data_IF_740530359884
#
_entry.id   IF_740530359884
#
_cell.length_a   1.000
_cell.length_b   1.000
_cell.length_c   1.000
_cell.angle_alpha   90.00
_cell.angle_beta   90.00
_cell.angle_gamma   90.00
#
_symmetry.space_group_name_H-M   'P 1'
#
loop_
_entity.id
_entity.type
_entity.pdbx_description
1 polymer ?
#
# COMPACT_ATOMS: atom_id res chain seq x y z
N UNK A 1 -11.21 -15.87 8.63
CA UNK A 1 -10.55 -16.09 10.37
C UNK A 1 -9.30 -16.97 10.38
N UNK A 2 -9.00 -18.00 9.67
CA UNK A 2 -7.71 -18.80 9.53
C UNK A 2 -7.01 -18.40 9.08
N UNK A 3 -6.35 -17.46 8.00
CA UNK A 3 -5.65 -16.92 7.35
C UNK A 3 -5.28 -15.77 8.23
N UNK A 4 -6.10 -14.91 9.23
CA UNK A 4 -5.57 -14.35 10.19
C UNK A 4 -4.72 -14.96 11.38
N UNK A 5 -4.61 -15.88 11.46
CA UNK A 5 -4.05 -16.53 13.15
C UNK A 5 -2.26 -16.67 12.67
N UNK A 6 -1.78 -16.70 13.36
CA UNK A 6 -0.12 -16.72 13.09
C UNK A 6 0.68 -16.93 14.35
N UNK A 7 1.46 -18.34 14.28
CA UNK A 7 1.80 -18.44 15.48
C UNK A 7 3.18 -17.09 16.26
N UNK A 8 2.69 -17.15 17.47
CA UNK A 8 3.67 -16.41 18.32
C UNK A 8 3.50 -14.47 17.54
N UNK A 9 2.54 -14.35 17.05
CA UNK A 9 1.99 -12.88 16.46
C UNK A 9 0.65 -12.55 16.24
N UNK A 10 -0.48 -13.64 16.15
CA UNK A 10 -1.90 -12.89 16.36
C UNK A 10 -2.60 -14.39 15.95
N UNK A 11 -3.28 -14.09 17.97
CA UNK A 11 -4.12 -15.36 17.74
C UNK A 11 -5.31 -14.97 16.93
N UNK A 12 -6.60 -15.94 17.05
CA UNK A 12 -7.98 -15.64 16.34
C UNK A 12 -8.45 -14.51 17.31
N UNK A 13 -8.47 -14.70 18.52
CA UNK A 13 -9.20 -13.16 19.59
C UNK A 13 -8.74 -12.40 19.10
N UNK A 14 -7.16 -12.11 19.04
CA UNK A 14 -6.51 -11.01 19.17
C UNK A 14 -6.61 -10.30 17.45
N UNK A 15 -6.79 -10.99 16.47
CA UNK A 15 -7.21 -10.70 15.15
C UNK A 15 -8.80 -10.62 15.24
N UNK A 16 -9.30 -10.94 15.89
CA UNK A 16 -10.68 -10.15 16.05
C UNK A 16 -10.87 -8.79 16.70
N UNK A 17 -10.03 -8.61 17.53
CA UNK A 17 -9.73 -7.29 17.99
C UNK A 17 -9.33 -6.16 17.54
N UNK A 18 -8.20 -6.90 16.56
CA UNK A 18 -7.84 -5.88 15.71
C UNK A 18 -8.77 -5.64 14.94
N UNK A 19 -9.63 -6.30 14.04
CA UNK A 19 -10.58 -5.79 12.98
C UNK A 19 -11.57 -5.13 13.56
N UNK A 20 -11.85 -5.40 15.19
CA UNK A 20 -12.69 -4.02 15.67
C UNK A 20 -12.49 -2.91 15.76
N UNK A 21 -11.00 -2.55 16.34
CA UNK A 21 -10.26 -1.58 16.33
C UNK A 21 -10.12 -0.86 14.94
N UNK A 22 -9.96 -1.66 13.56
CA UNK A 22 -10.12 -0.71 12.85
C UNK A 22 -12.09 -0.22 12.44
N UNK A 23 -12.75 -1.11 12.23
CA UNK A 23 -14.54 -0.75 12.53
C UNK A 23 -14.75 0.11 13.66
N UNK A 24 -14.51 0.28 14.69
CA UNK A 24 -14.69 1.81 15.72
C UNK A 24 -14.19 3.12 15.17
N UNK A 25 -12.77 2.77 14.09
CA UNK A 25 -12.71 4.06 13.87
C UNK A 25 -13.42 4.45 12.17
N UNK A 26 -13.77 3.84 11.63
CA UNK A 26 -14.77 3.44 10.59
C UNK A 26 -16.01 4.55 11.04
N UNK A 27 -16.20 5.44 10.20
CA UNK A 27 -17.42 6.57 10.27
C UNK A 27 -18.91 6.14 9.28
N UNK A 28 -19.84 6.38 9.64
CA UNK A 28 -21.17 6.25 9.25
C UNK A 28 -21.29 6.54 7.82
N UNK A 29 -20.34 7.25 7.04
CA UNK A 29 -20.02 7.59 5.19
C UNK A 29 -18.79 6.49 5.19
N UNK A 30 -18.61 5.62 5.98
CA UNK A 30 -17.69 4.69 5.11
C UNK A 30 -15.95 5.41 5.41
N UNK A 31 -15.93 6.56 5.87
CA UNK A 31 -14.46 7.03 5.94
C UNK A 31 -13.97 6.33 7.05
N UNK A 32 -12.72 6.08 6.78
CA UNK A 32 -11.64 5.43 7.81
C UNK A 32 -10.49 6.36 8.09
N UNK A 33 -10.58 7.20 8.88
CA UNK A 33 -9.65 7.83 9.46
C UNK A 33 -8.24 7.09 9.68
N UNK A 34 -7.23 7.37 10.30
CA UNK A 34 -5.72 7.36 10.91
C UNK A 34 -6.57 6.40 12.27
N UNK A 35 -7.51 7.34 13.10
CA UNK A 35 -7.96 7.35 14.10
C UNK A 35 -8.90 8.26 14.28
N UNK A 36 -10.34 7.99 15.21
CA UNK A 36 -10.93 9.36 15.60
C UNK A 36 -10.66 10.82 15.66
N UNK A 37 -11.09 11.85 14.79
CA UNK A 37 -10.03 12.98 15.04
C UNK A 37 -8.77 12.91 14.32
N UNK A 38 -8.05 12.32 13.97
CA UNK A 38 -7.66 12.18 13.17
C UNK A 38 -7.49 12.25 11.41
N UNK A 39 -6.34 12.78 10.88
CA UNK A 39 -6.79 12.83 9.43
C UNK A 39 -7.01 11.17 8.95
N UNK A 40 -7.63 11.08 7.59
CA UNK A 40 -7.83 10.47 6.59
C UNK A 40 -6.72 10.74 5.11
N UNK A 41 -5.64 9.64 5.16
CA UNK A 41 -5.32 10.15 3.56
C UNK A 41 -5.76 8.27 2.51
N UNK A 42 -6.27 8.71 1.19
CA UNK A 42 -6.74 7.88 0.56
C UNK A 42 -5.86 6.39 0.26
N UNK A 43 -4.55 6.37 0.56
CA UNK A 43 -3.76 5.18 0.68
C UNK A 43 -3.91 4.54 2.25
N UNK A 44 -4.09 4.95 3.00
CA UNK A 44 -4.21 4.27 4.17
C UNK A 44 -5.44 3.68 3.96
N UNK A 45 -6.66 5.04 3.58
CA UNK A 45 -7.68 4.22 3.72
C UNK A 45 -8.24 2.96 3.02
N UNK A 46 -7.57 3.04 1.90
CA UNK A 46 -7.45 2.05 0.85
C UNK A 46 -6.97 0.38 1.73
N UNK A 47 -5.74 0.30 2.48
CA UNK A 47 -4.85 -0.21 3.07
C UNK A 47 -6.35 -1.19 4.18
N UNK A 48 -6.73 0.12 5.09
CA UNK A 48 -7.63 -0.41 6.08
C UNK A 48 -9.24 -1.27 5.42
N UNK A 49 -9.60 -0.64 4.35
CA UNK A 49 -10.49 -1.72 3.60
C UNK A 49 -10.19 -2.69 2.94
N UNK A 50 -8.68 -3.00 2.52
CA UNK A 50 -8.47 -4.28 2.70
C UNK A 50 -8.53 -5.22 3.34
N UNK A 51 -7.99 -4.59 4.47
CA UNK A 51 -7.80 -5.54 5.85
C UNK A 51 -9.21 -5.85 6.71
N UNK A 52 -10.55 -5.42 6.33
CA UNK A 52 -11.43 -5.30 6.84
C UNK A 52 -11.95 -6.33 5.74
N UNK A 53 -11.32 -6.68 4.18
CA UNK A 53 -11.80 -7.84 3.05
C UNK A 53 -11.38 -9.36 3.28
N UNK A 54 -10.61 -9.23 4.29
CA UNK A 54 -9.18 -10.62 4.95
C UNK A 54 -9.69 -10.93 5.78
N UNK A 55 -10.61 -9.80 6.69
CA UNK A 55 -11.37 -10.59 7.92
C UNK A 55 -12.51 -10.75 7.51
N UNK A 56 -13.36 -10.59 6.26
CA UNK A 56 -15.00 -11.14 5.95
C UNK A 56 -15.76 -9.81 6.12
N UNK A 57 -15.40 -8.66 6.82
CA UNK A 57 -16.36 -7.67 7.36
C UNK A 57 -16.44 -6.68 5.57
N UNK A 58 -16.77 -7.54 4.23
CA UNK A 58 -17.15 -6.81 3.22
C UNK A 58 -17.84 -6.03 3.12
N UNK A 59 -18.97 -5.98 3.92
CA UNK A 59 -19.76 -4.17 3.71
C UNK A 59 -19.01 -3.24 4.45
N UNK A 60 -18.24 -3.34 5.44
CA UNK A 60 -17.41 -2.54 5.99
C UNK A 60 -16.29 -2.34 4.51
N UNK A 61 -15.71 -2.76 3.99
CA UNK A 61 -14.55 -2.50 3.05
C UNK A 61 -15.41 -1.76 1.58
N UNK A 62 -16.66 -2.56 1.64
CA UNK A 62 -17.48 -1.65 0.66
C UNK A 62 -17.85 -0.32 1.14
N UNK A 63 -18.01 0.16 2.10
CA UNK A 63 -19.15 1.18 3.00
C UNK A 63 -17.20 2.46 2.78
N UNK A 64 -16.39 1.58 2.63
CA UNK A 64 -14.99 2.97 2.02
C UNK A 64 -15.12 3.00 0.97
N UNK A 65 -15.14 1.90 0.29
CA UNK A 65 -14.35 2.35 -1.51
C UNK A 65 -16.02 2.59 -2.19
N UNK A 66 -17.39 2.83 -1.29
CA UNK A 66 -17.87 3.87 -1.77
C UNK A 66 -17.90 5.52 -1.44
N UNK A 67 -17.32 5.69 -0.25
CA UNK A 67 -16.86 6.93 0.57
C UNK A 67 -15.66 7.32 -0.68
N UNK A 68 -14.64 6.43 -1.63
CA UNK A 68 -13.96 6.92 -2.13
C UNK A 68 -14.34 7.73 -3.90
N UNK A 69 -15.60 6.59 -3.55
CA UNK A 69 -16.08 7.12 -5.61
C UNK A 69 -17.00 8.33 -5.30
N UNK A 70 -17.85 8.62 -3.86
CA UNK A 70 -18.14 10.00 -3.77
C UNK A 70 -17.62 11.11 -3.34
N UNK A 71 -16.32 10.69 -2.91
CA UNK A 71 -15.68 12.18 -2.17
C UNK A 71 -14.25 12.20 -3.75
N UNK A 72 -14.29 11.47 -4.72
CA UNK A 72 -13.57 11.59 -5.49
C UNK A 72 -13.67 13.01 -6.50
N UNK A 73 -12.47 13.61 -6.89
CA UNK A 73 -12.56 15.31 -7.37
C UNK A 73 -12.73 14.85 -8.77
N UNK A 74 -13.48 15.62 -9.56
CA UNK A 74 -13.62 15.99 -11.15
C UNK A 74 -13.22 15.59 -11.95
N UNK A 75 -11.38 15.29 -11.55
CA UNK A 75 -10.30 15.21 -12.48
C UNK A 75 -10.00 14.00 -12.12
N UNK A 76 -10.76 12.75 -11.69
CA UNK A 76 -10.21 11.37 -10.85
C UNK A 76 -9.47 11.40 -9.31
N UNK A 77 -8.55 12.58 -9.33
CA UNK A 77 -8.12 12.28 -8.00
C UNK A 77 -8.38 12.30 -6.56
N UNK A 78 -8.19 12.53 -5.53
CA UNK A 78 -8.57 12.76 -3.98
C UNK A 78 -7.72 13.20 -4.20
N UNK A 79 -7.75 14.21 -2.72
CA UNK A 79 -7.02 15.40 -1.81
C UNK A 79 -5.89 14.27 -1.00
N UNK A 80 -5.01 15.02 -0.66
CA UNK A 80 -4.13 14.30 -0.07
C UNK A 80 -4.16 13.67 1.45
N UNK A 81 -5.13 14.53 2.43
CA UNK A 81 -5.86 14.64 3.33
C UNK A 81 -7.02 14.71 3.70
N UNK A 82 -8.10 14.33 4.26
CA UNK A 82 -9.19 14.58 5.08
C UNK A 82 -9.11 14.47 6.55
N UNK A 83 -9.90 15.70 7.14
CA UNK A 83 -10.32 15.44 8.39
C UNK A 83 -11.77 15.90 9.10
N UNK A 84 -12.25 14.92 9.28
CA UNK A 84 -13.86 15.17 9.91
C UNK A 84 -14.55 15.63 8.40
N UNK A 85 -14.58 14.61 7.79
CA UNK A 85 -15.18 14.57 6.40
C UNK A 85 -14.83 15.91 5.52
N UNK A 86 -13.47 16.94 6.11
CA UNK A 86 -13.45 17.43 5.30
C UNK A 86 -12.06 17.95 4.75
N UNK A 87 -11.77 18.25 3.26
CA UNK A 87 -10.29 18.34 2.87
C UNK A 87 -9.60 19.14 3.75
N UNK A 88 -8.33 18.74 4.10
CA UNK A 88 -7.42 19.45 5.06
C UNK A 88 -6.38 19.98 4.42
N UNK A 89 -5.32 18.84 3.33
CA UNK A 89 -4.50 19.30 2.16
C UNK A 89 -5.11 18.83 1.28
N UNK A 90 -4.82 19.79 0.22
CA UNK A 90 -5.93 20.18 -0.92
C UNK A 90 -4.37 19.45 -2.25
N UNK A 91 -3.65 19.22 -1.93
CA UNK A 91 -2.57 18.40 -2.73
C UNK A 91 -2.73 17.14 -3.19
N UNK A 92 -2.80 16.54 -4.15
CA UNK A 92 -3.46 15.27 -5.01
C UNK A 92 -2.31 14.54 -5.20
N UNK A 93 -1.58 13.55 -4.60
CA UNK A 93 -0.17 12.69 -4.55
C UNK A 93 -0.74 11.30 -5.35
N UNK A 94 0.22 11.13 -6.54
CA UNK A 94 -0.18 9.88 -7.44
C UNK A 94 -0.16 8.54 -7.03
N UNK A 95 0.68 8.16 -5.82
CA UNK A 95 0.42 6.98 -5.53
C UNK A 95 -0.88 6.80 -4.30
N UNK A 96 -1.41 7.98 -3.60
CA UNK A 96 -2.75 8.18 -2.73
C UNK A 96 -3.56 8.00 -4.15
N UNK A 97 -3.67 8.40 -5.58
CA UNK A 97 -4.51 8.31 -6.23
C UNK A 97 -4.67 6.73 -6.84
N UNK A 98 -3.84 6.15 -7.00
CA UNK A 98 -3.25 4.99 -7.93
C UNK A 98 -3.64 3.99 -6.87
N UNK A 99 -3.98 3.67 -5.60
CA UNK A 99 -3.74 2.65 -4.68
C UNK A 99 -5.27 1.96 -4.63
N UNK A 100 -6.31 3.32 -4.85
CA UNK A 100 -7.97 2.73 -5.11
C UNK A 100 -7.97 1.19 -6.37
N UNK A 101 -6.77 1.24 -6.96
CA UNK A 101 -6.85 0.00 -7.77
C UNK A 101 -6.77 -1.00 -7.26
N UNK A 102 -5.63 -1.01 -6.36
CA UNK A 102 -5.00 -2.53 -5.63
C UNK A 102 -6.49 -2.93 -4.79
N UNK A 103 -7.16 -2.03 -4.13
CA UNK A 103 -8.36 -1.98 -3.07
C UNK A 103 -8.94 -3.24 -3.67
N UNK A 104 -9.80 -2.22 -5.32
CA UNK A 104 -10.65 -2.73 -5.66
C UNK A 104 -10.69 -4.13 -6.34
N UNK A 105 -9.23 -4.28 -7.09
CA UNK A 105 -8.81 -5.88 -7.57
C UNK A 105 -8.86 -6.16 -6.00
N UNK A 106 -8.27 -6.11 -4.73
CA UNK A 106 -8.29 -7.00 -3.55
C UNK A 106 -9.62 -7.27 -3.04
N UNK A 107 -10.50 -6.77 -3.39
CA UNK A 107 -11.86 -6.35 -3.08
C UNK A 107 -12.44 -7.91 -3.63
N UNK A 108 -12.35 -7.71 -5.22
CA UNK A 108 -13.41 -8.52 -6.04
C UNK A 108 -12.73 -10.04 -5.88
N UNK A 109 -11.09 -10.18 -5.59
CA UNK A 109 -10.40 -11.46 -5.37
C UNK A 109 -10.92 -11.96 -4.32
N UNK A 110 -11.40 -11.18 -3.00
CA UNK A 110 -12.03 -11.71 -1.99
C UNK A 110 -13.46 -12.02 -1.74
N UNK A 111 -14.06 -11.44 -2.61
CA UNK A 111 -15.70 -11.74 -2.69
C UNK A 111 -16.58 -12.09 -4.31
N UNK A 112 -15.58 -12.20 -5.11
CA UNK A 112 -16.14 -12.74 -6.14
C UNK A 112 -17.19 -11.78 -6.69
N UNK A 113 -17.43 -10.85 -6.20
CA UNK A 113 -18.42 -9.45 -6.47
C UNK A 113 -18.46 -9.06 -7.48
N UNK A 114 -18.33 -9.42 -8.85
CA UNK A 114 -18.40 -8.79 -10.03
C UNK A 114 -19.13 -7.20 -10.39
N UNK A 115 -20.41 -7.40 -9.46
CA UNK A 115 -20.98 -6.27 -9.97
C UNK A 115 -21.07 -5.26 -9.06
N UNK A 116 -20.25 -5.09 -7.66
CA UNK A 116 -18.83 -4.05 -7.18
C UNK A 116 -17.77 -3.96 -7.96
N UNK A 117 -17.46 -5.14 -8.80
CA UNK A 117 -16.35 -4.54 -9.32
C UNK A 117 -16.45 -3.68 -10.86
N UNK A 118 -17.92 -4.00 -11.07
CA UNK A 118 -18.41 -2.95 -12.50
C UNK A 118 -18.63 -1.42 -11.97
N UNK A 119 -19.23 -1.70 -11.15
CA UNK A 119 -19.73 -0.33 -10.17
C UNK A 119 -18.29 0.59 -9.96
N UNK A 120 -17.34 0.12 -9.46
CA UNK A 120 -15.99 0.66 -8.60
C UNK A 120 -14.85 1.00 -9.88
N UNK A 121 -15.40 0.19 -11.09
CA UNK A 121 -14.30 0.39 -12.49
C UNK A 121 -14.28 2.07 -13.07
N UNK A 122 -15.56 2.69 -13.12
CA UNK A 122 -15.38 4.38 -13.67
C UNK A 122 -14.46 5.13 -12.54
N UNK A 123 -14.38 4.50 -11.32
CA UNK A 123 -13.59 5.64 -10.52
C UNK A 123 -11.72 5.14 -10.33
N UNK A 124 -11.62 3.55 -10.59
CA UNK A 124 -10.83 3.25 -10.74
C UNK A 124 -9.64 3.85 -12.59
N UNK A 125 -11.00 3.71 -13.50
CA UNK A 125 -10.09 4.00 -14.55
C UNK A 125 -9.56 5.62 -14.50
N UNK A 126 -10.68 7.09 -13.62
CA UNK A 126 -10.42 8.27 -13.60
C UNK A 126 -9.28 8.06 -13.13
N UNK A 127 -8.89 7.20 -12.31
CA UNK A 127 -7.95 7.62 -10.72
C UNK A 127 -6.51 7.20 -11.85
N UNK A 128 -6.62 5.78 -13.08
CA UNK A 128 -5.37 5.96 -13.14
C UNK A 128 -5.49 7.22 -14.45
N UNK A 129 -6.65 7.41 -15.11
CA UNK A 129 -5.90 8.60 -16.25
C UNK A 129 -5.58 10.17 -15.56
N UNK A 130 -5.76 10.07 -14.31
CA UNK A 130 -5.23 11.27 -13.48
C UNK A 130 -4.04 10.91 -13.19
N UNK A 131 -3.45 9.66 -12.69
CA UNK A 131 -1.85 9.53 -12.63
C UNK A 131 -1.15 9.38 -13.85
N UNK A 132 -1.58 9.29 -15.22
CA UNK A 132 -1.06 8.79 -15.90
C UNK A 132 -0.37 10.37 -16.73
N UNK A 133 -1.23 11.31 -16.49
CA UNK A 133 -1.37 12.90 -16.80
C UNK A 133 0.29 13.11 -15.92
N UNK A 134 0.61 12.77 -14.69
CA UNK A 134 1.67 13.14 -13.93
C UNK A 134 2.39 12.47 -14.67
N UNK A 135 2.72 11.76 -15.67
CA UNK A 135 4.09 11.08 -16.45
C UNK A 135 4.92 11.96 -16.46
N UNK A 136 5.93 11.03 -16.44
CA UNK A 136 7.41 12.20 -16.73
C UNK A 136 8.13 11.85 -18.25
N UNK A 137 8.67 12.35 -18.69
CA UNK A 137 9.13 11.69 -20.10
C UNK A 137 10.21 10.83 -19.52
N UNK A 138 10.73 10.68 -18.61
CA UNK A 138 11.77 9.78 -18.00
C UNK A 138 11.37 8.24 -17.40
N UNK A 139 9.83 8.29 -17.80
CA UNK A 139 9.03 6.64 -17.12
C UNK A 139 8.55 6.74 -15.91
N UNK A 140 9.00 7.92 -15.26
CA UNK A 140 9.03 8.38 -14.09
C UNK A 140 7.42 9.22 -13.82
N UNK A 141 6.87 8.74 -12.22
CA UNK A 141 5.41 9.61 -12.69
C UNK A 141 5.95 10.67 -11.41
N UNK A 142 5.73 11.95 -11.39
CA UNK A 142 5.70 12.67 -10.51
C UNK A 142 4.72 12.75 -9.34
N UNK A 143 5.68 13.19 -8.23
CA UNK A 143 4.59 12.28 -6.83
C UNK A 143 3.49 13.45 -6.55
N UNK A 144 3.68 14.31 -6.81
CA UNK A 144 2.36 15.05 -6.32
C UNK A 144 1.62 16.37 -7.59
N UNK A 145 0.41 16.66 -7.64
CA UNK A 145 -0.07 17.97 -8.07
C UNK A 145 -0.39 18.64 -7.07
N UNK A 146 0.12 19.96 -7.08
CA UNK A 146 -0.28 21.27 -6.32
C UNK A 146 -1.45 21.35 -6.07
N UNK A 147 -1.80 22.22 -4.98
CA UNK A 147 -3.34 22.74 -4.87
C UNK A 147 -3.12 23.99 -5.81
N UNK A 148 -2.31 24.74 -6.35
CA UNK A 148 -2.26 25.52 -7.36
C UNK A 148 -2.53 25.05 -9.13
N UNK A 149 -2.57 23.68 -9.14
CA UNK A 149 -2.31 22.68 -10.19
C UNK A 149 -1.09 22.54 -10.56
N UNK A 150 -0.17 22.99 -10.35
CA UNK A 150 1.40 22.74 -10.80
C UNK A 150 1.67 21.44 -10.51
N UNK A 151 2.76 20.94 -11.37
CA UNK A 151 3.23 19.50 -10.74
C UNK A 151 4.54 19.46 -11.17
N UNK A 152 4.98 19.08 -9.71
CA UNK A 152 6.35 19.10 -9.27
C UNK A 152 7.31 18.30 -10.89
N UNK A 153 8.67 18.89 -11.12
CA UNK A 153 9.23 17.55 -12.14
C UNK A 153 10.25 17.15 -10.86
N UNK A 154 9.70 16.13 -10.42
CA UNK A 154 10.03 15.12 -9.11
C UNK A 154 9.33 14.16 -8.71
N UNK A 155 9.97 13.01 -8.81
CA UNK A 155 9.64 11.41 -8.35
C UNK A 155 10.33 10.71 -7.22
N UNK A 156 9.09 10.23 -6.84
CA UNK A 156 9.76 9.74 -5.31
C UNK A 156 9.67 8.05 -5.63
N UNK A 157 10.28 7.45 -5.14
CA UNK A 157 10.99 6.16 -5.71
C UNK A 157 9.87 4.89 -4.67
N UNK A 158 9.79 5.33 -3.70
CA UNK A 158 8.19 4.90 -3.02
C UNK A 158 6.60 4.80 -3.83
N UNK A 159 6.76 5.83 -3.84
CA UNK A 159 5.57 6.47 -4.32
C UNK A 159 5.20 6.07 -6.23
N UNK A 160 6.60 5.95 -7.12
CA UNK A 160 6.39 5.39 -8.25
C UNK A 160 6.43 4.05 -7.67
N UNK A 161 6.86 3.06 -6.98
CA UNK A 161 6.62 1.29 -6.94
C UNK A 161 5.83 1.29 -6.69
N UNK A 162 4.32 1.91 -5.52
CA UNK A 162 3.22 2.25 -5.34
C UNK A 162 2.74 2.19 -6.64
N UNK A 163 2.72 3.06 -7.21
CA UNK A 163 2.19 3.11 -8.81
C UNK A 163 2.10 2.62 -9.81
N UNK A 164 3.10 1.51 -9.87
CA UNK A 164 3.59 0.57 -10.69
C UNK A 164 3.05 -0.45 -10.13
N UNK A 165 2.74 -1.07 -8.95
CA UNK A 165 1.56 -2.43 -8.40
C UNK A 165 0.12 -1.72 -8.51
N UNK A 166 -0.46 -0.75 -8.35
CA UNK A 166 -1.49 -0.21 -8.66
C UNK A 166 -1.77 -0.30 -9.99
N UNK A 167 -1.30 0.14 -11.14
CA UNK A 167 -1.26 0.12 -12.53
C UNK A 167 -1.45 -2.08 -13.25
N UNK A 168 -0.98 -2.32 -12.37
CA UNK A 168 -0.52 -3.93 -12.53
C UNK A 168 -2.08 -4.22 -11.95
N UNK A 169 -2.28 -3.75 -10.89
CA UNK A 169 -4.25 -4.21 -10.58
C UNK A 169 -4.89 -3.55 -11.98
N UNK A 170 -4.77 -2.05 -11.93
CA UNK A 170 -5.60 -1.67 -13.18
C UNK A 170 -5.97 -2.46 -14.33
N UNK A 171 -4.71 -3.10 -14.71
CA UNK A 171 -4.68 -3.65 -15.50
C UNK A 171 -5.57 -5.09 -15.28
N UNK A 172 -5.25 -5.52 -14.44
CA UNK A 172 -5.91 -6.74 -13.66
C UNK A 172 -7.49 -7.00 -13.75
N UNK A 173 -8.03 -5.29 -13.59
CA UNK A 173 -9.37 -5.30 -13.47
C UNK A 173 -9.61 -4.71 -14.98
N UNK A 174 -9.25 -4.32 -15.91
CA UNK A 174 -9.47 -3.76 -17.41
C UNK A 174 -9.31 -4.89 -18.04
N UNK A 175 -8.09 -6.20 -18.08
CA UNK A 175 -8.45 -7.29 -18.61
C UNK A 175 -9.70 -8.49 -18.32
N UNK A 176 -10.25 -8.42 -16.70
CA UNK A 176 -10.70 -8.88 -16.41
C UNK A 176 -12.58 -8.58 -16.91
N UNK A 177 -12.63 -7.43 -17.26
CA UNK A 177 -13.82 -6.65 -17.40
C UNK A 177 -13.49 -6.44 -19.48
N UNK A 178 -12.68 -6.99 -19.68
CA UNK A 178 -12.69 -7.09 -21.33
C UNK A 178 -12.20 -5.25 -21.95
N UNK A 179 -11.98 -4.30 -21.25
CA UNK A 179 -11.69 -3.10 -21.30
C UNK A 179 -9.89 -3.14 -21.90
N UNK A 180 -9.34 -2.60 -22.97
CA UNK A 180 -8.15 -3.10 -23.49
C UNK A 180 -7.37 -1.74 -22.96
N UNK A 181 -6.02 -1.26 -22.21
CA UNK A 181 -5.69 -0.09 -21.81
C UNK A 181 -4.44 -0.19 -21.98
N UNK A 182 -3.84 0.05 -23.62
CA UNK A 182 -2.46 -0.08 -24.08
C UNK A 182 -1.56 0.96 -23.38
N UNK A 183 -2.02 2.40 -23.54
CA UNK A 183 -1.51 2.75 -22.84
C UNK A 183 -0.92 2.85 -21.42
N UNK A 184 -1.57 2.15 -20.53
CA UNK A 184 -1.42 1.36 -18.72
C UNK A 184 -0.18 0.60 -18.96
N UNK A 185 -0.91 -0.30 -20.07
CA UNK A 185 0.54 -1.15 -20.20
C UNK A 185 1.98 -0.65 -20.50
N UNK A 186 2.10 0.39 -21.41
CA UNK A 186 3.32 1.28 -21.62
C UNK A 186 3.85 2.05 -20.08
N UNK A 187 3.21 2.58 -19.65
CA UNK A 187 3.42 3.14 -18.02
C UNK A 187 3.77 1.94 -17.56
N UNK A 188 2.81 1.52 -17.24
CA UNK A 188 3.43 0.06 -16.39
C UNK A 188 4.61 -0.48 -16.85
N UNK A 189 5.34 -0.83 -17.69
CA UNK A 189 6.54 -1.33 -18.42
C UNK A 189 7.44 -0.39 -17.73
N UNK A 190 7.10 0.93 -18.89
CA UNK A 190 7.96 1.95 -18.27
C UNK A 190 8.52 2.60 -17.21
N UNK A 191 7.55 2.51 -15.90
CA UNK A 191 7.70 2.50 -14.51
C UNK A 191 8.58 1.66 -13.94
N UNK A 192 8.18 0.46 -14.20
CA UNK A 192 8.48 -0.98 -13.51
C UNK A 192 10.28 -0.97 -13.85
N UNK A 193 10.51 -0.36 -15.39
CA UNK A 193 12.01 -0.35 -15.30
C UNK A 193 12.40 0.62 -14.71
N UNK A 194 12.41 1.50 -14.52
CA UNK A 194 12.62 2.95 -14.53
C UNK A 194 12.59 2.47 -12.75
N UNK A 195 12.20 1.97 -11.94
CA UNK A 195 11.57 1.38 -10.77
C UNK A 195 13.39 0.15 -10.31
N UNK A 196 13.16 -0.32 -11.08
CA UNK A 196 14.25 -1.66 -11.34
C UNK A 196 15.51 -1.26 -11.41
N UNK A 197 15.88 -0.59 -12.49
CA UNK A 197 16.85 -0.31 -13.33
C UNK A 197 17.87 1.38 -12.64
N UNK A 198 16.63 2.15 -12.78
CA UNK A 198 17.21 3.66 -12.90
C UNK A 198 16.67 4.53 -11.28
N UNK A 199 17.64 4.57 -10.32
CA UNK A 199 17.50 4.91 -9.03
C UNK A 199 17.68 6.35 -9.32
N UNK A 200 18.69 6.33 -10.15
CA UNK A 200 19.20 8.25 -10.12
C UNK A 200 17.56 9.19 -10.86
N UNK A 201 16.87 8.82 -10.89
CA UNK A 201 15.59 9.11 -11.49
C UNK A 201 14.43 9.79 -10.72
N UNK A 202 15.16 9.08 -9.49
CA UNK A 202 14.12 9.68 -7.90
C UNK A 202 15.00 10.55 -7.20
N UNK A 203 14.05 10.99 -6.50
CA UNK A 203 14.38 12.11 -5.15
C UNK A 203 15.23 11.25 -4.29
N UNK A 204 16.35 12.12 -3.42
CA UNK A 204 17.17 11.26 -2.68
C UNK A 204 16.60 11.20 -2.01
N UNK A 205 15.92 9.96 -1.35
CA UNK A 205 14.63 9.60 0.15
C UNK A 205 15.77 8.90 0.47
N UNK A 206 17.06 7.53 0.62
CA UNK A 206 17.68 6.95 0.96
C UNK A 206 17.89 7.15 2.42
N UNK A 207 17.36 7.76 3.51
CA UNK A 207 17.47 7.71 4.46
C UNK A 207 15.99 6.90 4.97
N UNK A 208 15.08 7.41 4.41
CA UNK A 208 13.84 6.70 4.74
C UNK A 208 13.26 5.36 4.11
N UNK A 209 12.92 4.09 4.80
CA UNK A 209 13.00 2.82 4.85
C UNK A 209 12.13 2.49 3.99
N UNK A 210 11.16 2.94 3.80
CA UNK A 210 10.35 3.04 2.27
C UNK A 210 10.81 2.59 1.00
N UNK A 211 11.71 3.53 0.97
CA UNK A 211 12.78 3.64 -0.35
C UNK A 211 13.39 2.38 -1.04
N UNK A 212 13.74 1.97 0.58
CA UNK A 212 15.04 0.62 0.69
C UNK A 212 13.38 -0.71 0.15
N UNK A 213 12.33 -0.90 1.02
CA UNK A 213 11.39 -2.13 0.77
C UNK A 213 10.52 -2.09 -0.29
N UNK A 214 10.16 -0.64 -0.86
CA UNK A 214 8.49 -0.44 -1.67
C UNK A 214 9.44 -0.81 -2.99
N UNK A 215 10.58 -0.54 -3.57
CA UNK A 215 10.86 -1.80 -4.92
C UNK A 215 10.12 -2.85 -4.90
N UNK A 216 10.44 -3.71 -3.73
CA UNK A 216 9.94 -4.97 -3.64
C UNK A 216 8.99 -5.36 -3.24
N UNK A 217 8.09 -4.34 -2.27
CA UNK A 217 6.56 -4.62 -2.25
C UNK A 217 5.87 -4.21 -3.51
N UNK A 218 5.95 -2.62 -3.79
CA UNK A 218 5.40 -3.02 -5.04
C UNK A 218 5.74 -3.31 -6.49
N UNK A 219 6.05 -4.48 -6.31
CA UNK A 219 6.16 -5.51 -7.63
C UNK A 219 7.31 -5.97 -8.64
N UNK A 220 7.98 -3.87 -8.91
CA UNK A 220 8.78 -3.63 -9.40
C UNK A 220 10.09 -4.65 -9.14
N UNK A 221 10.69 -5.20 -8.24
CA UNK A 221 11.88 -5.87 -8.05
C UNK A 221 11.62 -7.45 -7.19
N UNK A 222 11.94 -8.41 -8.02
CA UNK A 222 11.54 -9.89 -7.64
C UNK A 222 13.39 -10.57 -7.88
N UNK A 223 13.12 -11.82 -7.22
CA UNK A 223 14.15 -12.72 -7.21
C UNK A 223 15.30 -12.28 -6.33
N UNK A 224 16.93 -12.71 -7.12
CA UNK A 224 18.12 -12.25 -6.69
C UNK A 224 18.11 -11.22 -6.00
N UNK A 225 17.85 -10.01 -7.54
CA UNK A 225 18.11 -8.60 -7.03
C UNK A 225 17.26 -8.15 -5.68
N UNK A 226 15.94 -8.37 -5.66
CA UNK A 226 15.30 -8.04 -4.11
C UNK A 226 15.83 -8.42 -3.06
N UNK A 227 16.42 -9.96 -3.09
CA UNK A 227 17.22 -10.36 -2.00
C UNK A 227 18.22 -9.08 -1.39
N UNK A 228 19.13 -8.86 -2.51
CA UNK A 228 20.52 -8.52 -2.58
C UNK A 228 20.05 -6.70 -1.87
N UNK A 229 19.07 -6.31 -2.29
CA UNK A 229 18.32 -4.51 -2.47
C UNK A 229 18.14 -5.07 -0.62
N UNK A 230 17.40 -6.13 -0.09
CA UNK A 230 16.83 -5.66 1.03
C UNK A 230 18.29 -6.22 1.65
N UNK A 231 19.21 -6.88 1.81
CA UNK A 231 20.02 -7.69 2.81
C UNK A 231 21.30 -6.65 3.17
N UNK A 232 21.58 -5.55 1.83
CA UNK A 232 22.15 -4.30 2.22
C UNK A 232 21.88 -3.30 3.08
N UNK A 233 20.77 -3.22 3.20
CA UNK A 233 20.54 -1.74 4.15
C UNK A 233 19.60 -2.65 5.57
N UNK A 234 19.94 -3.92 5.16
CA UNK A 234 19.04 -4.79 6.68
C UNK A 234 19.92 -4.28 7.89
N UNK A 235 20.51 -4.23 8.07
CA UNK A 235 21.32 -3.44 9.55
C UNK A 235 20.69 -1.96 9.69
N UNK A 236 20.76 -0.99 8.91
CA UNK A 236 20.69 0.36 8.67
C UNK A 236 19.49 0.77 9.30
N UNK A 237 18.25 -0.23 8.53
CA UNK A 237 16.75 -0.11 9.12
C UNK A 237 15.92 -0.88 10.01
N UNK A 238 16.44 -2.05 10.07
CA UNK A 238 16.07 -3.39 11.09
C UNK A 238 16.64 -3.00 12.33
N UNK A 239 16.22 -2.76 13.41
CA UNK A 239 15.68 -3.12 14.57
C UNK A 239 15.96 -4.58 15.52
N UNK A 240 16.82 -5.25 15.85
CA UNK A 240 16.79 -6.37 16.63
C UNK A 240 15.52 -6.27 17.35
N UNK A 241 14.42 -7.09 17.38
CA UNK A 241 13.64 -7.35 18.43
C UNK A 241 12.78 -5.95 18.48
N UNK A 242 12.66 -5.32 18.05
CA UNK A 242 12.08 -3.94 17.59
C UNK A 242 11.07 -3.52 16.63
N UNK A 243 11.43 -3.64 16.13
CA UNK A 243 10.92 -3.52 14.32
C UNK A 243 11.65 -3.03 13.30
N UNK A 244 11.57 -1.92 12.30
CA UNK A 244 12.01 -1.29 11.14
C UNK A 244 11.69 0.07 11.63
N UNK A 245 12.68 1.11 11.22
CA UNK A 245 12.95 2.29 11.43
C UNK A 245 11.71 2.75 9.91
N UNK A 246 11.41 4.08 10.57
CA UNK A 246 10.68 5.10 9.21
C UNK A 246 11.99 5.96 9.05
N UNK A 247 13.04 6.23 9.61
CA UNK A 247 14.14 6.99 9.16
C UNK A 247 15.78 6.19 9.41
N UNK A 248 16.16 6.45 8.88
CA UNK A 248 17.51 5.88 9.34
C UNK A 248 18.34 6.47 10.44
N UNK A 249 18.12 7.67 10.62
CA UNK A 249 18.96 8.93 11.18
C UNK A 249 18.55 8.60 12.78
N UNK A 250 17.27 8.02 13.31
CA UNK A 250 16.58 8.76 14.39
C UNK A 250 16.07 7.23 15.42
N UNK A 251 16.05 7.47 15.96
CA UNK A 251 15.97 6.39 17.16
C UNK A 251 14.57 5.80 17.17
N UNK A 252 13.63 5.61 16.49
CA UNK A 252 12.49 4.88 16.42
C UNK A 252 11.99 4.01 15.40
N UNK A 253 11.27 3.39 15.88
CA UNK A 253 10.47 2.21 15.01
C UNK A 253 9.36 2.11 14.76
N UNK A 254 8.08 2.04 13.47
CA UNK A 254 7.25 1.93 13.24
C UNK A 254 6.02 1.13 13.12
N UNK A 255 5.71 0.60 12.98
CA UNK A 255 4.39 -0.21 13.18
C UNK A 255 4.40 -1.08 11.74
N UNK A 256 3.73 0.10 11.12
CA UNK A 256 2.99 -0.04 9.86
C UNK A 256 3.98 -0.41 8.69
N UNK A 257 5.21 0.45 8.93
CA UNK A 257 6.69 -0.16 7.57
C UNK A 257 6.97 -0.98 8.15
N UNK A 258 6.92 -1.62 9.66
CA UNK A 258 7.49 -3.06 9.93
C UNK A 258 6.43 -4.08 9.40
N UNK A 259 4.98 -3.85 9.65
CA UNK A 259 4.33 -4.66 8.69
C UNK A 259 4.31 -4.87 7.05
N UNK A 260 4.33 -3.68 6.14
CA UNK A 260 5.10 -3.58 5.19
C UNK A 260 6.20 -4.52 4.25
N UNK A 261 7.31 -4.12 5.19
CA UNK A 261 8.46 -4.55 5.61
C UNK A 261 8.22 -6.10 5.34
N UNK A 262 7.42 -6.61 6.17
CA UNK A 262 7.18 -8.23 6.06
C UNK A 262 6.36 -8.75 5.09
N UNK A 263 5.43 -8.01 4.29
CA UNK A 263 4.71 -8.23 3.35
C UNK A 263 5.93 -8.18 2.23
N UNK A 264 6.61 -7.51 1.97
CA UNK A 264 7.72 -7.46 1.38
C UNK A 264 8.44 -8.38 1.21
N UNK A 265 8.86 -8.88 2.19
CA UNK A 265 9.94 -10.00 2.37
C UNK A 265 9.17 -11.59 2.13
N UNK A 266 8.21 -11.89 2.50
CA UNK A 266 7.02 -12.55 1.96
C UNK A 266 6.64 -13.16 0.48
N UNK A 267 6.65 -11.55 -0.20
CA UNK A 267 6.70 -11.61 -1.44
C UNK A 267 7.84 -11.72 -2.24
N UNK A 268 8.85 -12.43 -1.65
CA UNK A 268 10.52 -12.75 -2.14
C UNK A 268 10.55 -14.20 -1.45
N UNK A 269 10.21 -14.94 -0.97
CA UNK A 269 9.92 -16.12 -0.10
C UNK A 269 10.65 -15.86 1.13
N UNK A 270 11.27 -14.91 1.78
CA UNK A 270 11.84 -14.92 2.98
C UNK A 270 10.59 -15.18 4.09
N UNK A 271 9.54 -16.04 4.72
CA UNK A 271 8.51 -15.85 5.14
C UNK A 271 9.14 -16.02 6.59
N UNK A 272 10.25 -16.61 7.04
CA UNK A 272 10.80 -16.77 8.76
C UNK A 272 10.88 -14.99 8.74
N UNK A 273 12.09 -14.48 8.11
CA UNK A 273 11.82 -13.09 8.48
C UNK A 273 11.17 -12.25 8.53
N UNK A 274 9.96 -12.78 7.47
CA UNK A 274 8.64 -11.60 8.07
C UNK A 274 7.84 -12.22 9.15
N UNK A 275 8.01 -13.26 9.26
CA UNK A 275 7.46 -13.77 10.81
C UNK A 275 8.13 -12.93 12.04
N UNK A 276 9.44 -12.93 12.01
CA UNK A 276 10.46 -12.46 13.02
C UNK A 276 10.25 -10.88 12.86
N UNK A 277 9.97 -10.29 12.16
CA UNK A 277 9.38 -8.92 12.24
C UNK A 277 7.98 -8.58 12.97
N UNK A 278 7.18 -8.87 12.24
CA UNK A 278 5.68 -9.34 12.58
C UNK A 278 5.85 -9.04 14.38
N UNK A 279 6.46 -10.65 15.14
CA UNK A 279 7.05 -10.95 16.16
C UNK A 279 7.69 -9.77 16.97
N UNK A 280 8.55 -9.24 16.37
CA UNK A 280 9.14 -7.93 16.60
C UNK A 280 8.71 -6.30 17.51
N UNK A 281 7.11 -6.14 16.74
CA UNK A 281 6.33 -5.58 16.69
C UNK A 281 5.42 -5.66 17.77
N UNK A 282 5.04 -6.66 18.46
CA UNK A 282 4.35 -7.12 19.36
C UNK A 282 3.99 -6.21 20.51
N UNK A 283 5.21 -5.41 20.87
CA UNK A 283 4.96 -4.63 21.88
C UNK A 283 4.74 -3.46 21.55
N UNK A 284 4.33 -3.08 20.34
CA UNK A 284 3.42 -1.89 19.97
C UNK A 284 1.25 -2.47 19.86
N UNK A 285 1.51 -3.39 20.42
CA UNK A 285 -0.02 -3.59 20.59
C UNK A 285 -0.82 -3.11 21.28
N UNK A 286 -1.59 -2.44 21.41
CA UNK A 286 -2.39 -1.93 22.88
C UNK A 286 -3.44 -3.04 22.85
N UNK A 287 -3.98 -2.99 24.18
CA UNK A 287 -5.75 -3.77 25.21
C UNK A 287 -6.77 -3.88 24.67
N UNK A 288 -7.05 -3.10 23.55
CA UNK A 288 -7.89 -2.88 22.62
C UNK A 288 -7.76 -3.58 21.51
N UNK A 289 -6.83 -4.20 20.95
CA UNK A 289 -6.27 -4.60 19.79
C UNK A 289 -5.87 -4.01 18.69
N UNK A 290 -6.02 -2.15 19.00
CA UNK A 290 -5.08 -1.59 18.00
C UNK A 290 -3.57 -1.96 18.03
N UNK A 291 -2.95 -0.93 17.68
CA UNK A 291 -1.41 -0.84 17.63
C UNK A 291 -0.87 0.56 17.63
N UNK A 292 -0.10 0.73 18.58
CA UNK A 292 0.52 2.29 18.33
C UNK A 292 1.60 2.62 16.70
N UNK A 293 1.53 3.90 16.63
CA UNK A 293 2.16 4.00 15.56
C UNK A 293 3.62 3.41 15.27
N UNK A 294 4.11 4.24 16.50
CA UNK A 294 5.75 4.38 16.46
C UNK A 294 6.31 3.90 18.01
N UNK A 295 7.27 3.82 18.21
CA UNK A 295 8.07 3.46 19.83
C UNK A 295 9.53 4.15 19.56
N UNK A 296 10.23 4.63 20.48
CA UNK A 296 11.46 5.82 20.62
C UNK A 296 12.17 4.82 21.63
N UNK A 297 13.10 4.08 21.22
CA UNK A 297 13.61 3.06 21.80
C UNK A 297 15.10 3.85 22.92
N UNK A 298 15.53 4.82 22.22
CA UNK A 298 16.31 5.37 23.31
C UNK A 298 15.39 6.13 24.48
N UNK A 299 14.49 6.22 24.13
CA UNK A 299 13.44 7.04 25.82
C UNK A 299 12.53 6.19 26.19
N UNK A 300 12.80 4.98 25.68
CA UNK A 300 11.35 3.87 25.90
C UNK A 300 10.20 3.95 26.08
N UNK A 301 9.90 4.84 25.00
CA UNK A 301 8.39 5.69 24.79
C UNK A 301 7.80 5.44 23.07
N UNK A 302 6.42 5.39 23.64
CA UNK A 302 5.84 5.33 22.63
C UNK A 302 5.34 6.96 22.27
N UNK A 303 5.58 7.23 20.76
CA UNK A 303 5.20 8.06 20.34
C UNK A 303 5.46 7.87 18.43
N UNK A 304 4.77 8.78 18.11
CA UNK A 304 3.19 9.53 18.54
C UNK A 304 2.55 8.34 19.70
N UNK A 305 1.72 9.05 20.09
CA UNK A 305 0.45 8.42 20.71
C UNK A 305 -0.48 8.51 19.71
N UNK A 306 -0.46 7.61 18.66
CA UNK A 306 -1.15 7.33 17.79
C UNK A 306 -1.34 6.04 17.78
N UNK A 307 -2.69 5.26 17.39
CA UNK A 307 -3.06 3.63 17.22
C UNK A 307 -3.54 3.98 15.96
N UNK A 308 -3.09 3.81 14.66
CA UNK A 308 -3.44 4.24 13.68
C UNK A 308 -4.28 2.87 13.01
N UNK A 309 -5.50 3.01 12.00
CA UNK A 309 -6.01 2.12 11.38
C UNK A 309 -4.76 1.48 10.26
N UNK A 310 -4.07 2.35 9.38
CA UNK A 310 -2.89 2.12 9.19
C UNK A 310 -1.92 0.91 9.35
N UNK A 311 -1.50 0.98 10.51
CA UNK A 311 -0.72 0.22 10.93
C UNK A 311 -1.71 -1.66 11.55
N UNK A 312 -2.61 -0.87 11.62
CA UNK A 312 -3.31 -2.53 12.37
C UNK A 312 -3.75 -3.53 10.85
N UNK A 313 -4.09 -2.29 9.65
CA UNK A 313 -4.49 -3.13 8.34
C UNK A 313 -3.25 -3.70 8.05
N UNK A 314 -1.88 -2.61 7.83
CA UNK A 314 -0.42 -3.09 6.92
C UNK A 314 -0.53 -4.55 7.72
N UNK A 315 -0.70 -4.79 9.67
CA UNK A 315 -0.15 -6.32 10.46
C UNK A 315 -1.35 -6.92 9.82
N UNK A 316 -2.92 -6.95 9.85
CA UNK A 316 -3.44 -7.79 9.17
C UNK A 316 -3.08 -8.20 7.96
N UNK A 317 -2.78 -7.58 6.69
CA UNK A 317 -2.39 -7.96 5.58
C UNK A 317 -1.48 -8.49 5.46
N UNK A 318 -0.04 -8.36 5.84
CA UNK A 318 1.25 -9.03 6.16
C UNK A 318 0.77 -10.69 7.12
N UNK A 319 -0.34 -10.63 7.89
CA UNK A 319 -0.71 -11.92 8.20
C UNK A 319 -1.53 -12.83 7.27
N UNK A 320 -2.15 -12.24 6.80
CA UNK A 320 -2.82 -12.68 5.74
C UNK A 320 -2.12 -13.44 4.08
N UNK A 321 -1.52 -13.23 3.89
CA UNK A 321 -0.33 -13.07 3.56
C UNK A 321 0.33 -14.44 3.81
N UNK A 322 1.07 -14.75 4.51
CA UNK A 322 1.75 -15.58 5.63
C UNK A 322 1.05 -16.90 5.65
N UNK A 323 -0.65 -16.67 6.10
CA UNK A 323 -1.81 -17.27 6.11
C UNK A 323 -1.96 -17.88 4.76
N UNK A 324 -1.32 -17.74 3.65
CA UNK A 324 -2.25 -18.21 2.52
C UNK A 324 -3.40 -17.21 1.81
N UNK A 325 -3.67 -16.25 2.13
CA UNK A 325 -4.84 -15.41 2.12
C UNK A 325 -4.68 -15.35 0.36
N UNK A 326 -6.09 -15.85 -0.20
CA UNK A 326 -5.07 -15.71 -1.98
C UNK A 326 -5.36 -14.75 -2.27
N UNK A 327 -6.53 -13.64 -1.89
CA UNK A 327 -6.75 -12.27 -2.63
C UNK A 327 -5.28 -11.22 -2.01
N UNK A 328 -4.98 -11.71 -0.81
CA UNK A 328 -3.68 -11.11 -0.60
C UNK A 328 -2.47 -11.30 -1.01
N UNK A 329 -2.68 -12.81 -1.41
CA UNK A 329 -1.39 -13.35 -1.62
C UNK A 329 -1.08 -12.96 -3.61
N UNK A 330 -2.15 -12.89 -4.00
CA UNK A 330 -2.26 -12.42 -5.51
C UNK A 330 -1.93 -10.67 -6.02
N UNK A 331 -2.26 -10.26 -5.50
CA UNK A 331 -2.31 -8.83 -5.17
C UNK A 331 -0.52 -8.03 -4.33
N UNK A 332 0.10 -9.07 -3.60
CA UNK A 332 1.58 -8.52 -3.18
C UNK A 332 2.29 -9.57 -3.91
N UNK A 333 1.87 -10.74 -3.88
CA UNK A 333 2.69 -11.60 -4.63
C UNK A 333 2.99 -11.14 -6.46
N UNK A 334 2.24 -10.72 -6.73
CA UNK A 334 1.86 -10.27 -8.52
C UNK A 334 2.32 -11.14 -9.34
N UNK A 335 2.65 -12.26 -8.89
CA UNK A 335 2.89 -13.19 -9.85
C UNK A 335 1.73 -13.75 -10.90
N UNK A 336 0.47 -13.15 -10.95
CA UNK A 336 -0.92 -13.24 -11.40
C UNK A 336 -0.96 -11.99 -12.61
N UNK A 337 -0.61 -10.91 -11.79
CA UNK A 337 -0.81 -9.24 -12.42
C UNK A 337 -0.30 -9.30 -13.26
N UNK A 338 -0.80 -8.22 -14.87
CA UNK A 338 0.10 -8.09 -15.62
C UNK A 338 1.01 -7.49 -15.30
N UNK A 339 2.27 -7.95 -16.39
CA UNK A 339 3.47 -7.36 -16.10
C UNK A 339 3.77 -5.58 -16.96
N UNK A 340 2.87 -5.04 -17.76
CA UNK A 340 2.63 -4.29 -19.01
C UNK A 340 3.97 -4.63 -20.28
N UNK A 341 3.82 -3.76 -21.12
CA UNK A 341 4.85 -3.79 -22.64
C UNK A 341 6.58 -3.51 -21.92
N UNK A 342 7.50 -4.58 -21.78
CA UNK A 342 8.56 -4.83 -21.64
C UNK A 342 9.47 -4.32 -22.49
N UNK A 343 10.22 -3.75 -22.56
CA UNK A 343 11.44 -3.32 -23.99
C UNK A 343 11.60 -4.18 -24.91
N UNK A 344 12.06 -6.04 -24.27
CA UNK A 344 11.95 -6.58 -24.81
C UNK A 344 10.45 -7.35 -26.40
N UNK A 345 9.47 -6.99 -25.74
CA UNK A 345 8.23 -6.55 -26.33
C UNK A 345 8.59 -5.61 -27.54
N UNK A 346 9.43 -4.33 -27.56
CA UNK A 346 9.68 -3.57 -28.57
C UNK A 346 10.52 -3.92 -29.60
N UNK A 347 11.62 -4.49 -28.92
CA UNK A 347 12.64 -5.12 -29.86
C UNK A 347 11.99 -6.06 -31.14
N UNK A 348 11.24 -6.67 -30.43
CA UNK A 348 10.34 -7.48 -31.62
C UNK A 348 9.49 -6.93 -32.61
N UNK A 349 9.32 -5.59 -32.18
CA UNK A 349 8.60 -4.71 -33.54
C UNK A 349 9.38 -3.85 -34.32
N UNK A 350 10.40 -4.03 -34.04
CA UNK A 350 11.90 -3.44 -35.07
C UNK A 350 12.26 -4.23 -35.98
#
# INVERSE_FOLDING_TARGET
MRTLTLDGVLTSEQAAATVRSILAEQRADGAIPWFTGGHLDPWDHVEAAMALDVAGEHAAAEAAYRWLMDSQNPDGSWYAAYREGVASDLNRESNFCAYVAVGAWHHHLSTGDDAFLEEIWPTVSRAMAFVLELGRADGTVSWRREEDGSTPDEALLTGCSSVHHALRCALAVADYLEEPQPDWELAAGRLGHAVAHHPERFLDKDRYSMDWYYPVLGTALRGVAAKERIDREWDRFVVPGLGVRCVSDRPWVTGGESAELALALWAIGESDRAVEILKSIQHLRHEDGGYWTGYVFEDDAIWPEERTTWTAGALLLAVAALGGDEATVSVFGGESLPAGLTEECCAALR
#
